data_IF_973546969839
#
_entry.id   IF_973546969839
#
_cell.length_a   1.000
_cell.length_b   1.000
_cell.length_c   1.000
_cell.angle_alpha   90.00
_cell.angle_beta   90.00
_cell.angle_gamma   90.00
#
_symmetry.space_group_name_H-M   'P 1'
#
loop_
_entity.id
_entity.type
_entity.pdbx_description
1 polymer ?
#
# COMPACT_ATOMS: atom_id res chain seq x y z
N UNK A 1 11.35 -19.51 -46.51
CA UNK A 1 10.68 -18.35 -45.82
C UNK A 1 9.94 -19.11 -44.56
N UNK A 2 10.73 -18.75 -43.25
CA UNK A 2 9.85 -18.60 -41.95
C UNK A 2 8.58 -17.52 -41.92
N UNK A 3 7.59 -17.26 -41.26
CA UNK A 3 6.93 -16.46 -41.17
C UNK A 3 6.76 -16.33 -40.01
N UNK A 4 7.46 -15.29 -39.58
CA UNK A 4 7.34 -14.56 -38.21
C UNK A 4 5.68 -15.27 -37.45
N UNK A 5 6.16 -15.51 -35.87
CA UNK A 5 5.25 -16.24 -35.40
C UNK A 5 4.36 -14.33 -34.62
N UNK A 6 3.00 -15.29 -34.85
CA UNK A 6 1.86 -13.90 -35.11
C UNK A 6 1.85 -13.61 -33.49
N UNK A 7 1.99 -12.47 -33.44
CA UNK A 7 1.53 -11.83 -31.79
C UNK A 7 0.16 -12.41 -31.50
N UNK A 8 -0.08 -12.62 -29.79
CA UNK A 8 -0.88 -12.89 -29.53
C UNK A 8 -1.94 -11.87 -29.48
N UNK A 9 -3.74 -12.21 -30.06
CA UNK A 9 -4.34 -10.87 -29.75
C UNK A 9 -4.49 -10.34 -28.43
N UNK A 10 -4.45 -8.80 -28.16
CA UNK A 10 -4.58 -8.24 -26.82
C UNK A 10 -5.58 -8.86 -25.58
N UNK A 11 -6.71 -9.09 -26.45
CA UNK A 11 -7.29 -10.06 -25.46
C UNK A 11 -7.06 -11.58 -25.03
N UNK A 12 -6.51 -12.10 -25.87
CA UNK A 12 -5.66 -13.48 -25.11
C UNK A 12 -4.46 -12.85 -24.28
N UNK A 13 -3.54 -11.89 -24.74
CA UNK A 13 -2.61 -11.79 -23.78
C UNK A 13 -3.26 -11.15 -22.69
N UNK A 14 -4.46 -10.35 -22.59
CA UNK A 14 -4.91 -9.84 -21.40
C UNK A 14 -5.20 -11.14 -20.10
N UNK A 15 -6.30 -12.14 -21.14
CA UNK A 15 -6.61 -13.19 -19.99
C UNK A 15 -5.32 -14.07 -19.44
N UNK A 16 -3.81 -14.35 -20.17
CA UNK A 16 -2.73 -14.84 -20.08
C UNK A 16 -2.09 -14.27 -18.85
N UNK A 17 -2.31 -12.87 -18.83
CA UNK A 17 -1.48 -11.74 -17.90
C UNK A 17 -1.88 -11.77 -16.29
N UNK A 18 -3.41 -12.14 -16.86
CA UNK A 18 -4.39 -12.12 -15.77
C UNK A 18 -4.20 -13.31 -14.97
N UNK A 19 -4.15 -14.56 -15.44
CA UNK A 19 -4.34 -15.61 -15.43
C UNK A 19 -2.51 -15.92 -14.37
N UNK A 20 -1.53 -15.51 -14.97
CA UNK A 20 -0.45 -15.59 -14.02
C UNK A 20 -0.58 -14.21 -13.13
N UNK A 21 -0.83 -13.53 -13.36
CA UNK A 21 -1.59 -12.39 -11.97
C UNK A 21 -1.83 -13.37 -10.82
N UNK A 22 -3.35 -13.86 -11.24
CA UNK A 22 -3.41 -15.03 -10.33
C UNK A 22 -2.59 -15.77 -9.75
N UNK A 23 -1.93 -16.83 -10.13
CA UNK A 23 -0.94 -18.01 -9.97
C UNK A 23 -0.13 -17.16 -8.84
N UNK A 24 0.79 -16.21 -9.43
CA UNK A 24 1.33 -15.54 -8.42
C UNK A 24 0.34 -14.79 -7.18
N UNK A 25 -0.03 -14.30 -6.93
CA UNK A 25 -1.17 -13.82 -6.02
C UNK A 25 -1.39 -14.79 -5.14
N UNK A 26 -1.78 -16.49 -5.21
CA UNK A 26 -1.57 -17.40 -4.46
C UNK A 26 -0.26 -17.98 -3.84
N UNK A 27 1.16 -17.97 -5.23
CA UNK A 27 1.73 -18.55 -4.65
C UNK A 27 2.37 -17.61 -3.23
N UNK A 28 2.51 -16.15 -3.72
CA UNK A 28 2.93 -15.51 -2.60
C UNK A 28 1.84 -15.36 -1.29
N UNK A 29 0.52 -15.72 -1.38
CA UNK A 29 -0.42 -15.44 -0.28
C UNK A 29 0.28 -17.46 0.86
N UNK A 30 0.57 -17.99 -0.14
CA UNK A 30 0.68 -19.79 0.55
C UNK A 30 2.21 -19.74 1.50
N UNK A 31 2.81 -18.66 0.21
CA UNK A 31 4.36 -18.73 0.93
C UNK A 31 5.05 -17.47 1.86
N UNK A 32 4.34 -16.44 1.72
CA UNK A 32 5.22 -15.41 2.47
C UNK A 32 4.05 -14.66 3.26
N UNK A 33 2.91 -15.81 3.93
CA UNK A 33 2.04 -15.37 4.65
C UNK A 33 1.00 -16.50 5.31
N UNK A 34 2.00 -17.01 6.08
CA UNK A 34 1.77 -18.28 6.26
C UNK A 34 0.47 -18.00 7.89
N UNK A 35 0.50 -17.02 8.29
CA UNK A 35 -0.53 -16.27 9.39
C UNK A 35 -1.54 -15.48 9.07
N UNK A 36 -2.73 -16.30 9.55
CA UNK A 36 -3.59 -15.30 10.05
C UNK A 36 -3.62 -13.41 10.28
N UNK A 37 -3.61 -12.93 9.29
CA UNK A 37 -3.47 -11.60 9.66
C UNK A 37 -4.91 -10.86 9.98
N UNK A 38 -5.05 -10.22 11.17
CA UNK A 38 -6.58 -9.87 11.37
C UNK A 38 -6.64 -8.45 10.97
N UNK A 39 -8.09 -8.47 10.07
CA UNK A 39 -8.49 -7.21 9.20
C UNK A 39 -7.81 -5.58 9.58
N UNK A 40 -7.90 -5.62 11.06
CA UNK A 40 -7.52 -4.11 11.24
C UNK A 40 -6.24 -4.12 11.11
N UNK A 41 -5.09 -5.09 11.52
CA UNK A 41 -3.44 -5.14 11.63
C UNK A 41 -3.82 -5.23 10.35
N UNK A 42 -3.63 -5.68 9.24
CA UNK A 42 -3.76 -4.86 7.86
C UNK A 42 -3.80 -3.63 7.64
N UNK A 43 -4.74 -2.59 7.98
CA UNK A 43 -5.24 -1.14 7.88
C UNK A 43 -4.24 -0.37 8.85
N UNK A 44 -4.35 -0.87 10.10
CA UNK A 44 -3.36 -0.29 11.26
C UNK A 44 -2.08 0.43 10.33
N UNK A 45 -1.50 -0.55 9.23
CA UNK A 45 -0.30 0.07 9.37
C UNK A 45 -0.71 1.38 8.35
N UNK A 46 -2.05 1.32 7.47
CA UNK A 46 -2.03 2.37 6.54
C UNK A 46 -2.36 3.53 7.08
N UNK A 47 -3.25 3.34 7.87
CA UNK A 47 -3.61 4.65 8.91
C UNK A 47 -2.68 5.55 9.64
N UNK A 48 -1.17 4.53 10.10
CA UNK A 48 -0.15 5.42 10.12
C UNK A 48 0.75 5.84 9.27
N UNK A 49 1.01 5.17 8.18
CA UNK A 49 1.62 5.43 7.21
C UNK A 49 0.74 6.83 6.78
N UNK A 50 -0.27 7.16 6.40
CA UNK A 50 -0.91 8.23 6.26
C UNK A 50 -1.15 9.48 6.69
N UNK A 51 -1.17 8.85 8.48
CA UNK A 51 -0.67 10.06 9.65
C UNK A 51 0.82 10.66 9.13
N UNK A 52 1.80 9.45 9.16
CA UNK A 52 3.65 10.18 8.42
C UNK A 52 3.07 11.05 7.39
N UNK A 53 3.22 10.81 6.23
CA UNK A 53 3.23 11.64 5.01
C UNK A 53 2.24 12.25 5.01
N UNK A 54 0.53 12.84 5.72
CA UNK A 54 -0.27 13.58 5.28
C UNK A 54 -0.46 14.73 6.66
N UNK A 55 0.28 14.17 8.04
CA UNK A 55 0.11 15.11 8.78
C UNK A 55 -0.89 14.74 9.41
N UNK A 56 -1.86 13.67 9.27
CA UNK A 56 -3.34 13.42 9.99
C UNK A 56 -3.19 13.02 11.43
N UNK A 57 -4.18 13.55 11.94
CA UNK A 57 -4.80 12.82 13.57
C UNK A 57 -4.98 11.53 13.29
N UNK A 58 -3.77 10.72 13.67
CA UNK A 58 -4.42 9.44 13.36
C UNK A 58 -3.72 8.84 14.91
N UNK A 59 -4.76 7.53 15.59
CA UNK A 59 -4.39 6.50 16.46
C UNK A 59 -2.98 6.13 16.06
N UNK A 60 -1.97 6.11 16.78
CA UNK A 60 -0.60 5.41 16.81
C UNK A 60 -0.51 4.21 17.77
N UNK A 61 -1.11 3.06 17.41
CA UNK A 61 -1.07 1.90 18.62
C UNK A 61 0.67 1.42 19.31
N UNK A 62 0.66 1.39 20.21
CA UNK A 62 2.11 0.72 20.90
C UNK A 62 2.74 0.05 20.30
N UNK A 63 2.18 -0.54 18.65
CA UNK A 63 3.26 -1.43 18.46
C UNK A 63 4.37 -0.67 17.25
N UNK A 64 3.72 0.64 17.39
CA UNK A 64 4.76 1.10 16.25
C UNK A 64 5.21 2.53 17.07
N UNK A 65 4.89 2.76 18.29
CA UNK A 65 5.94 3.62 19.18
C UNK A 65 7.24 3.18 19.27
N UNK A 66 8.50 3.57 19.70
CA UNK A 66 9.33 3.49 20.30
C UNK A 66 9.82 3.32 21.58
N UNK A 67 8.75 3.15 22.67
CA UNK A 67 9.21 3.45 23.98
C UNK A 67 10.45 2.68 24.25
N UNK A 68 10.17 2.46 25.31
CA UNK A 68 11.82 2.04 26.17
C UNK A 68 12.17 0.31 25.83
N UNK A 69 11.29 -0.20 24.56
CA UNK A 69 11.48 -1.52 23.91
C UNK A 69 11.56 -1.23 22.91
N UNK A 70 11.43 -0.17 22.31
CA UNK A 70 11.53 -0.28 20.87
C UNK A 70 9.93 -0.87 19.99
N UNK A 71 9.57 -0.28 18.71
CA UNK A 71 8.32 -0.70 17.82
C UNK A 71 8.77 -2.36 18.01
N UNK A 72 7.65 -3.24 18.61
CA UNK A 72 7.01 -4.50 18.36
C UNK A 72 7.14 -4.82 16.62
N UNK A 73 6.40 -3.80 15.79
CA UNK A 73 6.55 -3.64 14.10
C UNK A 73 7.18 -3.21 13.43
N UNK A 74 8.22 -3.78 12.72
CA UNK A 74 8.97 -3.52 11.96
C UNK A 74 8.46 -2.76 10.52
N UNK A 75 9.06 -1.74 10.91
CA UNK A 75 9.09 -0.27 9.63
C UNK A 75 9.57 -1.23 8.00
N UNK A 76 10.73 -2.22 8.50
CA UNK A 76 10.98 -2.28 7.35
C UNK A 76 10.40 -2.71 6.24
N UNK A 77 9.18 -3.56 6.58
CA UNK A 77 8.26 -3.78 5.88
C UNK A 77 7.23 -3.47 4.97
N UNK A 78 6.94 -2.74 6.13
CA UNK A 78 5.61 -1.52 6.21
C UNK A 78 6.16 -0.26 5.11
N UNK A 79 7.57 0.23 4.97
CA UNK A 79 7.84 1.22 4.58
C UNK A 79 7.96 0.98 3.06
N UNK A 80 8.57 -0.09 2.14
CA UNK A 80 7.75 0.34 1.12
C UNK A 80 6.89 -0.46 0.23
N UNK A 81 5.93 -1.13 1.00
CA UNK A 81 4.54 -1.26 0.51
C UNK A 81 3.85 -0.37 0.95
N UNK A 82 3.75 0.58 1.98
CA UNK A 82 2.82 1.21 2.29
C UNK A 82 3.30 2.52 2.21
N UNK A 83 4.22 3.14 3.07
CA UNK A 83 4.50 4.51 2.79
C UNK A 83 5.25 5.00 2.13
N UNK A 84 5.59 4.20 1.35
CA UNK A 84 6.37 4.86 -0.55
C UNK A 84 5.29 5.20 -1.23
N UNK A 85 4.51 4.06 -1.28
CA UNK A 85 3.25 4.71 -2.64
C UNK A 85 2.53 5.47 -2.52
N UNK A 86 2.41 5.08 -0.95
CA UNK A 86 1.87 6.77 -0.50
C UNK A 86 1.97 8.29 -0.08
N UNK A 87 3.40 7.97 0.02
CA UNK A 87 4.36 9.41 -0.54
C UNK A 87 4.29 9.80 -1.87
N UNK A 88 4.46 8.69 -2.51
CA UNK A 88 5.07 8.57 -4.29
C UNK A 88 3.65 9.51 -4.52
N UNK A 89 2.89 8.86 -4.07
CA UNK A 89 1.33 9.65 -4.69
C UNK A 89 0.99 10.80 -3.89
N UNK A 90 1.22 11.48 -2.76
CA UNK A 90 1.34 13.00 -2.67
C UNK A 90 2.39 13.60 -3.22
N UNK A 91 3.59 13.14 -3.56
CA UNK A 91 4.89 13.91 -4.53
C UNK A 91 4.62 14.21 -5.86
N UNK A 92 3.64 13.21 -6.28
CA UNK A 92 3.56 13.21 -8.12
C UNK A 92 1.87 13.55 -8.03
N UNK A 93 0.81 13.40 -7.28
CA UNK A 93 -0.55 13.12 -7.79
C UNK A 93 -1.03 14.41 -6.64
N UNK A 94 -1.10 14.45 -5.63
CA UNK A 94 -1.72 15.29 -4.84
C UNK A 94 -0.61 16.86 -4.21
N UNK A 95 -1.03 17.50 -5.76
CA UNK A 95 -1.14 18.84 -5.37
C UNK A 95 -0.97 19.73 -4.39
N UNK A 96 -0.71 20.52 -3.77
CA UNK A 96 -0.41 21.13 -2.47
C UNK A 96 -1.32 21.59 -1.90
N UNK A 97 -3.07 21.16 -2.54
CA UNK A 97 -4.28 21.71 -2.08
C UNK A 97 -4.89 20.98 -1.47
N UNK A 98 -4.69 19.76 -1.16
CA UNK A 98 -6.17 18.88 -0.79
C UNK A 98 -6.35 19.01 0.61
N UNK A 99 -5.12 19.16 1.60
CA UNK A 99 -5.26 18.56 3.02
C UNK A 99 -5.46 20.47 3.65
N UNK A 100 -5.13 21.87 2.52
CA UNK A 100 -5.47 23.29 3.10
C UNK A 100 -6.73 23.48 2.91
N UNK A 101 -7.83 23.13 1.83
CA UNK A 101 -9.16 23.19 1.77
C UNK A 101 -10.02 22.10 2.48
N UNK A 102 -9.50 21.08 2.82
CA UNK A 102 -10.32 19.93 4.07
C UNK A 102 -10.19 20.44 5.42
N UNK A 103 -8.76 20.91 6.00
CA UNK A 103 -8.61 21.77 7.08
C UNK A 103 -9.54 23.00 7.57
N UNK A 104 -9.66 24.00 6.29
CA UNK A 104 -10.75 25.41 5.84
C UNK A 104 -12.21 24.52 6.45
N UNK A 105 -12.72 23.48 5.21
CA UNK A 105 -13.91 23.57 5.63
C UNK A 105 -14.21 22.58 6.84
N UNK A 106 -13.66 22.11 7.42
CA UNK A 106 -14.20 21.39 8.39
C UNK A 106 -13.33 21.88 10.24
N UNK A 107 -12.93 23.10 9.95
CA UNK A 107 -12.44 23.50 11.39
C UNK A 107 -13.83 24.33 12.06
N UNK A 108 -13.56 23.79 13.31
CA UNK A 108 -14.71 24.12 14.07
C UNK A 108 -14.60 25.85 14.25
N UNK A 109 -15.76 26.00 14.32
CA UNK A 109 -15.93 27.92 14.09
C UNK A 109 -15.75 28.53 15.79
#
# INVERSE_FOLDING_TARGET
MQKPAALPSPRVAGWTLYFVLLFLRLGLVIHVQPGYIHPDEFFQSLEVAAGDVYGLDVYRPWEFVSDEGGPLRSFAGIYPLVHFPIWLYRRLLDGSTSIREYHSAFAPS
#
